data_IF_206444496188
#
_entry.id   IF_206444496188
#
_cell.length_a   1.000
_cell.length_b   1.000
_cell.length_c   1.000
_cell.angle_alpha   90.00
_cell.angle_beta   90.00
_cell.angle_gamma   90.00
#
_symmetry.space_group_name_H-M   'P 1'
#
loop_
_entity.id
_entity.type
_entity.pdbx_description
1 polymer ?
#
# COMPACT_ATOMS: atom_id res chain seq x y z
N UNK A 1 8.34 17.39 14.95
CA UNK A 1 9.06 16.01 14.32
C UNK A 1 9.28 16.26 12.99
N UNK A 2 9.64 16.46 11.89
CA UNK A 2 9.15 17.04 10.71
C UNK A 2 9.88 15.42 9.97
N UNK A 3 8.95 14.61 9.31
CA UNK A 3 9.27 13.46 8.66
C UNK A 3 10.04 14.07 7.95
N UNK A 4 11.14 13.38 7.43
CA UNK A 4 11.78 13.60 5.96
C UNK A 4 11.24 12.43 5.42
N UNK A 5 10.61 12.65 4.38
CA UNK A 5 9.86 12.03 3.01
C UNK A 5 10.93 12.34 2.97
N UNK A 6 12.12 11.33 2.25
CA UNK A 6 13.17 10.80 1.49
C UNK A 6 12.46 10.42 0.83
N UNK A 7 12.37 11.15 -0.60
CA UNK A 7 11.89 10.43 -1.98
C UNK A 7 13.01 9.41 -2.09
N UNK A 8 12.11 8.27 -1.82
CA UNK A 8 13.11 6.88 -1.92
C UNK A 8 13.17 6.98 -3.89
N UNK A 9 14.33 6.50 -4.03
CA UNK A 9 14.38 6.89 -5.50
C UNK A 9 13.64 5.39 -6.57
N UNK A 10 13.25 5.66 -7.39
CA UNK A 10 12.44 5.19 -8.23
C UNK A 10 13.58 3.24 -8.52
N UNK A 11 13.14 2.22 -7.54
CA UNK A 11 14.14 1.25 -7.97
C UNK A 11 13.27 0.96 -9.44
N UNK A 12 14.11 0.48 -9.78
CA UNK A 12 13.87 -0.10 -11.86
C UNK A 12 13.35 -1.15 -11.27
N UNK A 13 12.02 -2.12 -11.15
CA UNK A 13 11.74 -3.32 -11.61
C UNK A 13 11.89 -3.78 -12.37
N UNK A 14 11.92 -5.16 -12.53
CA UNK A 14 12.66 -6.21 -13.25
C UNK A 14 10.94 -6.14 -14.13
N UNK A 15 10.09 -6.53 -13.88
CA UNK A 15 8.83 -6.44 -14.12
C UNK A 15 7.44 -5.56 -13.66
N UNK A 16 6.69 -5.39 -14.95
CA UNK A 16 5.51 -4.66 -13.99
C UNK A 16 4.89 -5.53 -12.91
N UNK A 17 4.66 -6.64 -12.78
CA UNK A 17 4.32 -7.74 -11.77
C UNK A 17 5.05 -7.47 -10.18
N UNK A 18 6.36 -7.39 -11.31
CA UNK A 18 6.82 -6.98 -9.22
C UNK A 18 6.74 -5.66 -8.69
N UNK A 19 6.38 -4.49 -9.95
CA UNK A 19 5.88 -2.98 -9.55
C UNK A 19 4.65 -3.59 -8.71
N UNK A 20 3.79 -3.72 -9.38
CA UNK A 20 2.58 -3.89 -8.67
C UNK A 20 2.61 -4.79 -7.50
N UNK A 21 3.44 -5.96 -6.99
CA UNK A 21 3.48 -6.51 -5.91
C UNK A 21 4.30 -5.15 -4.67
N UNK A 22 5.11 -4.80 -5.19
CA UNK A 22 5.88 -3.96 -4.43
C UNK A 22 5.10 -2.97 -3.53
N UNK A 23 4.32 -2.37 -4.53
CA UNK A 23 3.27 -1.17 -4.51
C UNK A 23 1.97 -1.59 -4.07
N UNK A 24 1.54 -3.00 -3.86
CA UNK A 24 0.46 -3.44 -3.28
C UNK A 24 0.60 -3.47 -1.86
N UNK A 25 2.42 -3.86 -1.36
CA UNK A 25 2.31 -4.26 -0.30
C UNK A 25 2.99 -3.29 0.87
N UNK A 26 3.39 -1.66 -0.02
CA UNK A 26 3.85 -1.11 0.65
C UNK A 26 2.57 0.09 0.79
N UNK A 27 1.35 0.14 0.12
CA UNK A 27 0.16 0.82 0.07
C UNK A 27 -0.73 -0.35 1.35
N UNK A 28 -0.42 -1.62 1.51
CA UNK A 28 -1.25 -2.42 2.35
C UNK A 28 -0.92 -2.07 3.78
N UNK A 29 0.60 -1.87 4.07
CA UNK A 29 1.28 -1.23 5.15
C UNK A 29 1.04 -0.07 5.69
N UNK A 30 0.88 1.07 4.80
CA UNK A 30 -0.16 2.20 5.02
C UNK A 30 -1.19 2.21 5.03
N UNK A 31 -1.63 1.58 4.64
CA UNK A 31 -3.46 1.61 4.66
C UNK A 31 -3.54 0.78 6.00
N UNK A 32 -3.02 0.10 6.85
CA UNK A 32 -3.08 -0.78 8.15
C UNK A 32 -3.02 0.36 9.38
N UNK A 33 -1.10 1.25 9.33
CA UNK A 33 -0.86 2.31 9.93
C UNK A 33 -1.92 3.05 10.36
N UNK A 34 -2.49 3.79 9.04
CA UNK A 34 -3.77 4.55 9.77
C UNK A 34 -5.24 3.70 9.69
N UNK A 35 -6.17 2.56 9.48
CA UNK A 35 -6.76 2.00 10.12
C UNK A 35 -6.59 0.47 10.53
N UNK A 36 -5.97 0.18 11.52
CA UNK A 36 -5.26 -1.37 11.91
C UNK A 36 -6.87 -2.20 11.98
N UNK A 37 -7.56 -1.79 11.97
CA UNK A 37 -9.33 -2.51 11.71
C UNK A 37 -9.40 -3.31 10.21
N UNK A 38 -8.97 -2.54 9.23
CA UNK A 38 -9.20 -3.16 7.89
C UNK A 38 -8.15 -4.72 7.56
N UNK A 39 -7.26 -4.74 8.15
CA UNK A 39 -6.16 -5.94 8.11
C UNK A 39 -5.71 -6.39 6.41
N UNK A 40 -5.01 -4.99 5.94
CA UNK A 40 -5.28 -5.51 4.50
C UNK A 40 -3.82 -6.61 4.57
N UNK A 41 -3.76 -7.04 3.60
CA UNK A 41 -2.42 -7.93 2.96
C UNK A 41 -2.28 -7.75 1.54
N UNK A 42 -1.31 -8.12 1.15
CA UNK A 42 -0.65 -8.28 -0.48
C UNK A 42 -2.01 -9.30 -1.05
N UNK A 43 -2.38 -10.35 -0.18
CA UNK A 43 -3.27 -11.19 -0.87
C UNK A 43 -4.63 -10.83 -1.01
N UNK A 44 -5.30 -10.10 -0.08
CA UNK A 44 -6.34 -9.29 -0.09
C UNK A 44 -6.61 -8.04 -0.39
N UNK A 45 -5.78 -7.37 -1.25
CA UNK A 45 -5.14 -5.79 -1.16
C UNK A 45 -6.49 -5.39 -1.62
N UNK A 46 -7.18 -5.75 -2.93
CA UNK A 46 -7.83 -4.73 -4.12
C UNK A 46 -9.48 -5.91 -3.15
N UNK A 47 -9.37 -7.06 -2.77
CA UNK A 47 -10.86 -7.53 -1.94
C UNK A 47 -11.36 -6.24 -0.96
N UNK A 48 -9.83 -5.98 -0.08
CA UNK A 48 -10.49 -4.92 0.70
C UNK A 48 -10.69 -3.99 0.63
N UNK A 49 -10.63 -3.15 -0.84
CA UNK A 49 -10.73 -1.84 -1.13
C UNK A 49 -12.36 -1.98 -2.44
N UNK A 50 -12.46 -2.74 -3.00
CA UNK A 50 -13.66 -2.89 -3.92
C UNK A 50 -14.68 -2.22 -3.57
N UNK A 51 -15.06 -2.06 -2.23
CA UNK A 51 -16.25 -1.30 -1.99
C UNK A 51 -16.13 0.32 -1.95
N UNK A 52 -14.73 0.54 -1.81
CA UNK A 52 -14.09 2.16 -1.52
C UNK A 52 -14.27 2.72 -0.16
N UNK A 53 -15.19 2.42 0.71
CA UNK A 53 -15.56 2.98 1.37
C UNK A 53 -14.33 2.84 2.63
N UNK A 54 -13.20 2.24 2.57
CA UNK A 54 -12.22 1.85 3.38
C UNK A 54 -11.33 3.33 3.31
N UNK A 55 -11.50 3.76 1.77
CA UNK A 55 -10.88 5.05 1.41
C UNK A 55 -11.55 6.55 1.56
N UNK A 56 -12.61 6.70 2.31
CA UNK A 56 -13.60 7.70 2.50
C UNK A 56 -13.45 7.73 4.15
N UNK A 57 -12.81 7.22 4.73
CA UNK A 57 -12.79 7.38 6.45
C UNK A 57 -11.82 8.28 5.97
#
# INVERSE_FOLDING_TARGET
MSVLLEARPYRPFKSSEEYLVAMKEDLAEWLNALYPELRISLDNFMDRLDTGVALCK
#
